data_IF_275396342678
#
_entry.id   IF_275396342678
#
_cell.length_a   1.000
_cell.length_b   1.000
_cell.length_c   1.000
_cell.angle_alpha   90.00
_cell.angle_beta   90.00
_cell.angle_gamma   90.00
#
_symmetry.space_group_name_H-M   'P 1'
#
loop_
_entity.id
_entity.type
_entity.pdbx_description
1 polymer ?
#
# COMPACT_ATOMS: atom_id res chain seq x y z
N UNK A 1 4.84 20.99 -0.56
CA UNK A 1 5.08 20.12 0.67
C UNK A 1 3.96 19.25 0.72
N UNK A 2 2.77 18.88 -0.40
CA UNK A 2 1.54 18.48 -0.01
C UNK A 2 0.98 16.76 -0.53
N UNK A 3 1.95 16.34 -1.44
CA UNK A 3 2.39 14.90 -1.48
C UNK A 3 2.83 13.86 -0.59
N UNK A 4 3.78 13.63 0.74
CA UNK A 4 4.33 13.08 1.59
C UNK A 4 2.97 12.48 2.54
N UNK A 5 2.05 13.75 2.29
CA UNK A 5 0.50 13.20 3.41
C UNK A 5 -0.39 12.18 3.00
N UNK A 6 -0.36 12.77 1.23
CA UNK A 6 -1.35 11.79 0.42
C UNK A 6 -0.82 10.43 0.21
N UNK A 7 1.01 10.28 0.27
CA UNK A 7 1.15 8.98 -0.10
C UNK A 7 1.31 8.24 1.47
N UNK A 8 1.54 9.04 2.62
CA UNK A 8 1.59 8.27 4.24
C UNK A 8 -0.41 7.74 4.10
N UNK A 9 -1.20 8.74 3.77
CA UNK A 9 -2.85 8.46 3.56
C UNK A 9 -2.85 6.39 2.78
N UNK A 10 -2.60 6.94 1.50
CA UNK A 10 -2.24 5.95 0.40
C UNK A 10 -1.70 4.90 1.03
N UNK A 11 -1.09 4.68 1.42
CA UNK A 11 0.35 3.84 2.06
C UNK A 11 -0.77 2.84 3.46
N UNK A 12 -0.77 4.20 4.23
CA UNK A 12 -1.77 3.43 5.49
C UNK A 12 -2.36 2.59 4.94
N UNK A 13 -3.71 3.03 3.97
CA UNK A 13 -4.70 2.33 3.59
C UNK A 13 -4.41 0.81 3.27
N UNK A 14 -3.60 0.77 1.68
CA UNK A 14 -2.88 -0.51 1.26
C UNK A 14 -2.34 -1.31 2.48
N UNK A 15 -1.47 -1.01 3.54
CA UNK A 15 -1.25 -1.72 4.62
C UNK A 15 -2.29 -2.31 5.62
N UNK A 16 -3.27 -1.33 5.68
CA UNK A 16 -4.97 -2.09 6.57
C UNK A 16 -5.13 -3.59 5.85
N UNK A 17 -5.90 -2.73 4.57
CA UNK A 17 -6.05 -3.92 3.52
C UNK A 17 -5.16 -5.24 3.44
N UNK A 18 -3.76 -5.55 3.28
CA UNK A 18 -2.75 -6.51 3.49
C UNK A 18 -3.05 -6.74 4.81
N UNK A 19 -3.19 -6.23 6.06
CA UNK A 19 -3.21 -6.69 7.41
C UNK A 19 -4.30 -7.38 7.42
N UNK A 20 -5.34 -6.70 7.39
CA UNK A 20 -6.46 -7.42 7.06
C UNK A 20 -6.99 -8.41 6.18
N UNK A 21 -6.06 -9.17 5.27
CA UNK A 21 -5.80 -10.52 4.63
C UNK A 21 -6.28 -10.03 3.43
N UNK A 22 -6.38 -9.01 3.22
CA UNK A 22 -6.56 -8.90 1.47
C UNK A 22 -5.17 -9.07 0.94
N UNK A 23 -5.54 -9.83 -0.46
CA UNK A 23 -4.64 -9.75 -1.32
C UNK A 23 -4.94 -8.97 -2.65
N UNK A 24 -3.64 -8.65 -3.30
CA UNK A 24 -4.14 -7.87 -4.34
C UNK A 24 -3.68 -8.42 -5.62
N UNK A 25 -5.10 -8.82 -6.34
CA UNK A 25 -5.55 -9.08 -7.26
C UNK A 25 -4.90 -8.48 -8.76
N UNK A 26 -5.24 -7.23 -9.09
CA UNK A 26 -5.40 -6.42 -9.95
C UNK A 26 -4.53 -4.82 -9.97
N UNK A 27 -4.29 -4.76 -11.01
CA UNK A 27 -3.76 -3.40 -10.93
C UNK A 27 -4.30 -2.48 -12.11
N UNK A 28 -4.50 -1.56 -12.51
CA UNK A 28 -5.04 -0.79 -13.15
C UNK A 28 -4.75 0.69 -13.62
N UNK A 29 -3.51 0.97 -13.61
CA UNK A 29 -2.95 1.86 -14.25
C UNK A 29 -3.98 3.09 -15.50
N UNK A 30 -3.98 4.32 -14.69
CA UNK A 30 -4.78 5.18 -15.49
C UNK A 30 -4.13 6.37 -15.36
N UNK A 31 -4.78 7.35 -16.27
CA UNK A 31 -3.68 8.53 -16.56
C UNK A 31 -4.59 9.97 -14.97
N UNK A 32 -5.25 9.14 -14.46
CA UNK A 32 -6.03 10.06 -13.14
C UNK A 32 -5.59 8.76 -11.94
N UNK A 33 -4.43 8.27 -11.72
CA UNK A 33 -4.11 7.57 -11.21
C UNK A 33 -4.53 5.85 -10.93
N UNK A 34 -4.04 5.32 -9.78
CA UNK A 34 -3.72 3.88 -10.37
C UNK A 34 -4.80 2.95 -9.47
N UNK A 35 -5.39 1.80 -9.62
CA UNK A 35 -6.67 1.58 -9.40
C UNK A 35 -6.11 -0.12 -9.07
N UNK A 36 -6.00 -0.36 -7.58
CA UNK A 36 -6.02 -1.45 -7.25
C UNK A 36 -6.52 -2.45 -6.14
N UNK A 37 -7.02 -3.21 -7.17
CA UNK A 37 -8.11 -4.31 -6.80
C UNK A 37 -7.52 -5.28 -5.91
N UNK A 38 -8.20 -5.50 -4.38
CA UNK A 38 -7.59 -6.63 -3.35
C UNK A 38 -9.21 -7.49 -3.41
N UNK A 39 -8.83 -8.67 -3.31
CA UNK A 39 -9.83 -9.68 -2.57
C UNK A 39 -9.54 -10.33 -1.43
N UNK A 40 -10.27 -10.75 -0.19
CA UNK A 40 -10.24 -11.59 1.07
C UNK A 40 -11.66 -12.38 0.99
N UNK A 41 -11.40 -13.51 0.24
CA UNK A 41 -12.65 -14.77 0.42
C UNK A 41 -13.41 -14.37 -0.83
N UNK A 42 -15.22 -13.55 -0.41
CA UNK A 42 -16.14 -13.20 -1.45
C UNK A 42 -16.03 -11.67 -1.08
N UNK A 43 -15.22 -11.14 -0.38
CA UNK A 43 -15.18 -9.81 -0.11
C UNK A 43 -13.73 -9.11 -1.13
N UNK A 44 -14.19 -7.92 -2.06
CA UNK A 44 -13.23 -7.08 -3.05
C UNK A 44 -13.62 -5.76 -2.58
N UNK A 45 -12.56 -5.47 -2.63
CA UNK A 45 -12.52 -3.90 -2.22
C UNK A 45 -10.99 -3.05 -3.08
N UNK A 46 -11.36 -1.82 -3.90
CA UNK A 46 -10.83 -1.16 -4.97
C UNK A 46 -10.16 -0.20 -3.97
N UNK A 47 -8.31 0.20 -4.39
CA UNK A 47 -8.45 1.26 -3.88
C UNK A 47 -7.62 2.00 -5.17
N UNK A 48 -8.10 3.55 -5.50
CA UNK A 48 -6.93 4.40 -6.03
C UNK A 48 -6.20 4.80 -5.38
N UNK A 49 -5.32 5.11 -6.06
CA UNK A 49 -3.84 5.81 -5.49
C UNK A 49 -3.06 6.65 -6.68
N UNK A 50 -3.34 7.67 -6.33
CA UNK A 50 -3.43 9.41 -6.80
C UNK A 50 -1.42 9.69 -6.83
N UNK A 51 -0.88 9.63 -5.65
CA UNK A 51 0.31 9.37 -5.86
C UNK A 51 1.42 8.64 -6.51
N UNK A 52 2.76 9.16 -7.18
CA UNK A 52 3.64 8.30 -7.52
C UNK A 52 4.69 7.75 -6.57
N UNK A 53 4.24 7.98 -5.04
CA UNK A 53 5.37 7.30 -4.54
C UNK A 53 4.54 5.95 -3.75
N UNK A 54 3.06 6.08 -4.17
CA UNK A 54 1.96 5.21 -3.86
C UNK A 54 2.03 3.69 -4.53
N UNK A 55 2.36 4.75 -6.14
CA UNK A 55 2.38 3.33 -7.08
C UNK A 55 3.24 2.96 -7.28
N UNK A 56 4.89 3.43 -7.08
CA UNK A 56 5.80 2.73 -6.37
C UNK A 56 6.00 1.42 -5.45
N UNK A 57 4.95 1.67 -4.42
CA UNK A 57 4.87 1.13 -3.26
C UNK A 57 4.30 -0.38 -3.64
N UNK A 58 3.16 0.15 -4.17
CA UNK A 58 2.59 -1.25 -4.54
C UNK A 58 3.22 -2.37 -5.30
N UNK A 59 3.59 -1.46 -6.45
CA UNK A 59 5.12 -2.42 -7.02
C UNK A 59 6.15 -2.99 -6.81
N UNK A 60 6.42 -2.43 -5.66
CA UNK A 60 7.55 -3.01 -4.21
C UNK A 60 6.61 -4.48 -3.87
N UNK A 61 5.29 -4.51 -2.74
CA UNK A 61 4.94 -4.84 -2.65
C UNK A 61 4.18 -6.61 -3.87
N UNK A 62 3.90 -6.18 -5.19
CA UNK A 62 3.51 -7.48 -6.15
C UNK A 62 4.92 -8.05 -5.92
N UNK A 63 5.87 -7.19 -5.92
CA UNK A 63 7.31 -8.32 -6.53
C UNK A 63 7.55 -9.08 -5.60
N UNK A 64 7.27 -8.34 -3.75
CA UNK A 64 7.79 -9.18 -3.19
C UNK A 64 7.28 -10.58 -2.99
N UNK A 65 5.65 -10.31 -3.25
CA UNK A 65 4.85 -11.33 -3.32
C UNK A 65 4.71 -12.20 -4.29
N UNK A 66 5.70 -12.29 -5.43
CA UNK A 66 6.06 -12.94 -6.44
C UNK A 66 7.13 -13.68 -6.12
N UNK A 67 7.78 -13.04 -5.17
CA UNK A 67 9.24 -13.97 -4.89
C UNK A 67 9.22 -14.54 -3.76
N UNK A 68 8.13 -14.21 -2.40
CA UNK A 68 7.56 -14.97 -1.11
C UNK A 68 6.27 -15.78 -1.47
N UNK A 69 6.76 -17.07 -1.64
CA UNK A 69 5.43 -18.52 -1.38
C UNK A 69 5.30 -18.49 0.05
N UNK A 70 6.30 -18.22 0.76
CA UNK A 70 5.47 -17.59 1.86
C UNK A 70 6.70 -16.40 2.67
N UNK A 71 6.02 -15.63 3.11
CA UNK A 71 6.75 -14.62 4.58
C UNK A 71 5.80 -14.16 5.51
N UNK A 72 5.57 -14.36 6.68
CA UNK A 72 5.25 -13.97 7.74
C UNK A 72 6.21 -12.78 8.00
N UNK A 73 5.99 -11.52 8.26
CA UNK A 73 6.85 -10.57 8.86
C UNK A 73 6.90 -9.13 8.16
N UNK A 74 5.64 -8.51 7.56
CA UNK A 74 5.81 -6.60 7.96
C UNK A 74 6.96 -6.12 8.50
N UNK A 75 7.88 -5.98 8.01
CA UNK A 75 8.82 -5.38 8.90
C UNK A 75 8.57 -4.00 9.08
N UNK A 76 7.77 -3.49 9.78
CA UNK A 76 8.02 -2.27 10.40
C UNK A 76 9.26 -1.68 11.03
N UNK A 77 9.58 -0.48 10.04
CA UNK A 77 11.00 0.17 10.72
C UNK A 77 10.26 1.81 10.45
N UNK A 78 9.14 2.58 11.43
CA UNK A 78 8.71 3.72 10.91
C UNK A 78 8.99 4.26 12.20
N UNK A 79 10.15 3.87 12.32
CA UNK A 79 10.34 5.45 13.70
C UNK A 79 11.11 6.34 12.93
N UNK A 80 10.04 7.07 13.19
CA UNK A 80 10.45 8.89 13.07
C UNK A 80 9.14 9.91 13.18
N UNK A 81 8.90 10.38 14.21
CA UNK A 81 8.31 11.51 14.76
C UNK A 81 8.26 11.55 16.50
N UNK A 82 8.61 12.07 17.05
CA UNK A 82 8.98 13.48 16.71
C UNK A 82 10.20 13.90 17.88
N UNK A 83 11.00 14.67 17.67
CA UNK A 83 11.80 16.14 17.95
C UNK A 83 10.80 17.09 18.30
N UNK A 84 10.20 17.59 19.03
CA UNK A 84 9.52 18.60 19.30
C UNK A 84 9.42 19.22 20.84
N UNK A 85 9.20 19.41 21.80
CA UNK A 85 9.20 20.29 22.70
C UNK A 85 8.20 20.19 23.51
N UNK A 86 8.61 20.08 24.75
CA UNK A 86 8.32 20.78 25.85
C UNK A 86 9.19 20.09 27.60
#
# INVERSE_FOLDING_TARGET
>A
MSDYKGFMKEKNSVDTLIQDGYRIIAVKETLEGDFVEFERHLEREELQLLTAEARKYIGTIIVEAKRGGSIDSYGGAFEQAGAAGS
#
